data_IF_396100435841
#
_entry.id   IF_396100435841
#
_cell.length_a   1.000
_cell.length_b   1.000
_cell.length_c   1.000
_cell.angle_alpha   90.00
_cell.angle_beta   90.00
_cell.angle_gamma   90.00
#
_symmetry.space_group_name_H-M   'P 1'
#
loop_
_entity.id
_entity.type
_entity.pdbx_description
1 polymer ?
#
# COMPACT_ATOMS: atom_id res chain seq x y z
N UNK A 1 7.00 32.64 -52.72
CA UNK A 1 7.12 31.02 -53.52
C UNK A 1 7.94 31.55 -55.20
N UNK A 2 8.48 30.85 -56.01
CA UNK A 2 8.72 29.97 -55.81
C UNK A 2 9.50 29.07 -55.52
N UNK A 3 9.41 27.76 -55.19
CA UNK A 3 10.33 26.59 -54.70
C UNK A 3 11.44 26.27 -55.88
N UNK A 4 12.79 25.42 -55.64
CA UNK A 4 13.66 24.12 -55.92
C UNK A 4 14.89 24.37 -56.77
N UNK A 5 16.06 23.82 -56.38
CA UNK A 5 16.68 22.98 -56.83
C UNK A 5 18.23 23.25 -56.16
N UNK A 6 18.81 22.41 -55.28
CA UNK A 6 20.12 21.57 -55.68
C UNK A 6 20.74 20.50 -54.96
N UNK A 7 21.11 19.26 -55.37
CA UNK A 7 21.26 18.09 -54.65
C UNK A 7 22.56 18.39 -53.76
N UNK A 8 22.76 17.45 -52.81
CA UNK A 8 23.69 16.73 -52.55
C UNK A 8 24.14 15.08 -51.87
N UNK A 9 24.11 13.76 -52.44
CA UNK A 9 23.98 12.60 -51.48
C UNK A 9 24.95 12.79 -50.27
N UNK A 10 24.77 12.17 -49.21
CA UNK A 10 25.82 11.13 -49.04
C UNK A 10 25.81 9.90 -48.95
N UNK A 11 27.02 9.52 -48.75
CA UNK A 11 27.69 8.10 -48.54
C UNK A 11 27.16 7.27 -47.31
N UNK A 12 27.10 6.00 -47.68
CA UNK A 12 26.37 4.70 -46.36
C UNK A 12 27.21 4.89 -45.50
N UNK A 13 26.81 4.93 -44.09
CA UNK A 13 27.51 4.29 -42.88
C UNK A 13 26.56 3.26 -42.05
N UNK A 14 27.26 2.27 -42.20
CA UNK A 14 26.14 1.08 -41.71
C UNK A 14 25.91 1.39 -40.52
N UNK A 15 24.57 1.25 -40.41
CA UNK A 15 23.50 1.36 -39.04
C UNK A 15 23.68 -0.01 -38.56
N UNK A 16 23.98 -0.10 -37.32
CA UNK A 16 23.79 -1.53 -36.37
C UNK A 16 22.17 -1.41 -36.41
N UNK A 17 21.77 -1.98 -36.71
CA UNK A 17 20.06 -2.12 -36.41
C UNK A 17 20.61 -3.17 -35.02
N UNK A 18 19.96 -2.21 -33.66
CA UNK A 18 19.44 -2.46 -32.86
C UNK A 18 17.91 -3.21 -32.38
N UNK A 19 17.87 -4.30 -33.59
CA UNK A 19 16.56 -4.83 -33.10
C UNK A 19 16.11 -4.48 -31.63
N UNK A 20 15.94 -3.52 -31.13
CA UNK A 20 14.89 -3.44 -30.19
C UNK A 20 13.58 -4.02 -30.32
N UNK A 21 13.31 -5.05 -29.53
CA UNK A 21 12.33 -6.08 -29.66
C UNK A 21 11.58 -5.27 -28.93
N UNK A 22 10.95 -4.13 -28.60
CA UNK A 22 9.68 -3.59 -28.34
C UNK A 22 8.44 -5.61 -27.77
N UNK A 23 9.04 -6.00 -26.64
CA UNK A 23 8.00 -6.80 -26.07
C UNK A 23 6.83 -5.32 -25.47
N UNK A 24 6.05 -5.47 -26.31
CA UNK A 24 4.96 -4.78 -26.04
C UNK A 24 4.20 -5.21 -24.81
N UNK A 25 3.91 -4.60 -23.70
CA UNK A 25 3.32 -5.08 -22.66
C UNK A 25 1.82 -5.70 -23.18
N UNK A 26 1.74 -6.84 -23.03
CA UNK A 26 0.48 -7.96 -22.96
C UNK A 26 -0.19 -7.52 -21.96
N UNK A 27 -1.30 -6.36 -22.90
CA UNK A 27 -3.12 -6.15 -22.27
C UNK A 27 -3.53 -7.72 -22.08
N UNK A 28 -4.43 -7.86 -21.30
CA UNK A 28 -5.38 -8.40 -20.91
C UNK A 28 -5.80 -9.41 -21.46
N UNK A 29 -5.19 -11.27 -21.28
CA UNK A 29 -5.16 -11.97 -22.02
C UNK A 29 -5.69 -13.31 -20.99
N UNK A 30 -6.41 -14.02 -21.55
CA UNK A 30 -6.87 -15.09 -21.28
C UNK A 30 -6.74 -16.77 -22.29
N UNK A 31 -6.08 -17.31 -22.38
CA UNK A 31 -5.80 -19.12 -22.90
C UNK A 31 -5.92 -19.56 -22.38
N UNK A 32 -7.10 -20.47 -23.29
CA UNK A 32 -7.75 -22.24 -23.28
C UNK A 32 -5.94 -22.58 -23.60
N UNK A 33 -5.39 -23.87 -22.47
CA UNK A 33 -4.53 -24.38 -22.72
C UNK A 33 -5.47 -26.04 -22.39
N UNK A 34 -5.99 -26.67 -23.87
CA UNK A 34 -6.14 -27.94 -24.04
C UNK A 34 -5.58 -28.57 -23.68
N UNK A 35 -5.88 -30.03 -23.61
CA UNK A 35 -4.89 -31.15 -23.00
C UNK A 35 -4.30 -31.75 -22.54
N UNK A 36 -4.59 -30.89 -20.97
CA UNK A 36 -3.88 -30.79 -19.90
C UNK A 36 -3.81 -32.73 -19.17
N UNK A 37 -2.13 -33.01 -19.43
CA UNK A 37 -1.98 -33.89 -18.58
C UNK A 37 -2.07 -33.77 -17.10
N UNK A 38 -2.51 -34.80 -16.09
CA UNK A 38 -2.76 -34.72 -14.60
C UNK A 38 -1.58 -35.79 -14.52
N UNK A 39 -1.02 -35.39 -12.99
CA UNK A 39 -0.12 -36.36 -12.42
C UNK A 39 -1.47 -37.37 -12.03
N UNK A 40 -1.23 -38.66 -11.80
CA UNK A 40 -3.08 -39.29 -11.58
C UNK A 40 -1.82 -40.29 -10.29
N UNK A 41 -3.13 -40.02 -9.10
CA UNK A 41 -2.59 -40.88 -7.69
C UNK A 41 -4.01 -41.65 -7.39
N UNK A 42 -3.55 -43.01 -6.25
CA UNK A 42 -4.50 -43.81 -5.71
C UNK A 42 -4.29 -44.15 -4.65
N UNK A 43 -5.12 -44.90 -3.39
CA UNK A 43 -4.09 -45.08 -2.89
C UNK A 43 -3.34 -46.06 -2.62
N UNK A 44 -2.75 -46.78 -3.89
CA UNK A 44 -1.61 -47.36 -3.61
C UNK A 44 -0.70 -46.61 -4.85
N UNK A 45 -0.28 -45.52 -4.27
CA UNK A 45 0.71 -44.13 -4.84
C UNK A 45 0.39 -43.69 -6.35
N UNK A 46 1.41 -43.13 -6.59
CA UNK A 46 1.49 -42.23 -7.83
C UNK A 46 1.56 -43.20 -9.20
N UNK A 47 0.69 -43.33 -10.36
CA UNK A 47 0.45 -44.24 -11.05
C UNK A 47 0.52 -43.24 -12.37
N UNK A 48 0.52 -42.45 -12.36
CA UNK A 48 0.99 -41.65 -13.74
C UNK A 48 1.56 -40.39 -13.61
N UNK A 49 2.59 -39.90 -14.05
CA UNK A 49 3.18 -38.99 -13.95
C UNK A 49 2.99 -37.59 -15.11
N UNK A 50 2.29 -36.73 -15.05
CA UNK A 50 2.76 -35.55 -16.13
C UNK A 50 3.52 -34.57 -15.99
N UNK A 51 3.62 -33.94 -17.35
CA UNK A 51 4.86 -33.05 -17.03
C UNK A 51 4.56 -31.69 -16.89
N UNK A 52 5.18 -30.96 -16.22
CA UNK A 52 5.45 -29.23 -15.97
C UNK A 52 4.49 -28.49 -17.23
N UNK A 53 3.60 -28.13 -17.19
CA UNK A 53 3.20 -27.35 -18.43
C UNK A 53 3.39 -25.96 -18.21
N UNK A 54 3.77 -25.43 -19.21
CA UNK A 54 3.68 -23.46 -19.61
C UNK A 54 2.75 -23.21 -20.24
N UNK A 55 2.51 -21.79 -19.44
CA UNK A 55 1.56 -21.06 -20.24
C UNK A 55 2.20 -19.66 -20.67
N UNK A 56 1.25 -19.68 -21.80
CA UNK A 56 1.91 -18.56 -23.25
C UNK A 56 2.21 -17.37 -23.02
N UNK A 57 1.89 -17.10 -21.73
CA UNK A 57 2.40 -15.63 -21.02
C UNK A 57 2.02 -16.16 -19.41
N UNK A 58 2.84 -15.18 -18.48
CA UNK A 58 2.46 -14.98 -17.11
C UNK A 58 1.44 -14.79 -16.66
N UNK A 59 0.47 -15.44 -15.93
CA UNK A 59 -0.90 -15.25 -15.57
C UNK A 59 -0.64 -14.88 -13.91
N UNK A 60 -1.99 -14.82 -13.29
CA UNK A 60 -2.02 -14.82 -12.22
C UNK A 60 -3.31 -15.49 -11.65
N UNK A 61 -4.19 -15.92 -12.20
CA UNK A 61 -5.84 -16.89 -12.12
C UNK A 61 -5.28 -18.07 -13.31
N UNK A 62 -5.93 -18.93 -12.29
CA UNK A 62 -6.05 -20.62 -12.98
C UNK A 62 -7.86 -20.71 -12.88
N UNK A 63 -8.25 -21.28 -13.86
CA UNK A 63 -9.25 -22.11 -14.09
C UNK A 63 -9.18 -23.24 -14.41
N UNK A 64 -9.84 -24.09 -13.92
CA UNK A 64 -10.33 -25.53 -14.64
C UNK A 64 -11.30 -26.47 -15.23
N UNK A 65 -11.71 -26.83 -16.42
CA UNK A 65 -12.63 -27.65 -16.35
C UNK A 65 -12.32 -29.06 -16.82
N UNK A 66 -13.19 -30.12 -16.56
CA UNK A 66 -13.37 -31.20 -16.85
C UNK A 66 -14.28 -30.91 -18.56
N UNK A 67 -13.87 -31.53 -19.71
CA UNK A 67 -14.87 -31.08 -21.23
C UNK A 67 -15.96 -32.30 -20.95
N UNK A 68 -15.74 -33.52 -20.48
CA UNK A 68 -16.95 -34.55 -19.87
C UNK A 68 -16.89 -34.53 -18.21
N UNK A 69 -18.14 -34.66 -17.86
CA UNK A 69 -17.92 -35.17 -16.16
C UNK A 69 -17.72 -36.98 -16.34
N UNK A 70 -16.87 -37.45 -15.03
CA UNK A 70 -16.92 -38.67 -14.91
C UNK A 70 -18.48 -38.56 -14.13
N UNK A 71 -18.42 -40.28 -13.94
CA UNK A 71 -19.85 -40.75 -13.31
C UNK A 71 -19.39 -40.74 -11.39
N UNK A 72 -18.35 -40.68 -11.53
CA UNK A 72 -17.60 -40.80 -10.16
C UNK A 72 -16.82 -39.07 -9.78
N UNK A 73 -17.17 -38.27 -10.43
CA UNK A 73 -16.86 -36.80 -10.18
C UNK A 73 -17.06 -36.01 -8.38
N UNK A 74 -17.71 -36.64 -7.73
CA UNK A 74 -17.98 -36.13 -6.92
C UNK A 74 -16.64 -37.40 -5.23
N UNK A 75 -15.77 -38.22 -6.27
CA UNK A 75 -14.77 -38.52 -5.72
C UNK A 75 -13.41 -38.55 -6.28
N UNK A 76 -13.29 -37.24 -6.88
CA UNK A 76 -12.47 -36.74 -7.68
C UNK A 76 -11.58 -35.67 -6.59
N UNK A 77 -10.54 -35.52 -6.00
CA UNK A 77 -9.80 -34.57 -5.62
C UNK A 77 -8.75 -33.69 -6.73
N UNK A 78 -8.78 -32.66 -7.17
CA UNK A 78 -8.28 -31.85 -8.04
C UNK A 78 -7.45 -31.07 -7.52
N UNK A 79 -5.60 -30.90 -7.66
CA UNK A 79 -4.92 -30.02 -6.89
C UNK A 79 -4.01 -29.38 -7.92
N UNK A 80 -3.69 -28.02 -7.98
CA UNK A 80 -3.14 -27.72 -8.75
C UNK A 80 -1.76 -26.64 -8.29
N UNK A 81 -0.44 -26.95 -8.49
CA UNK A 81 0.65 -25.80 -8.29
C UNK A 81 0.90 -25.21 -9.44
N UNK A 82 1.51 -24.08 -8.47
CA UNK A 82 2.20 -22.81 -10.01
C UNK A 82 3.73 -22.51 -9.69
N UNK A 83 4.73 -22.10 -10.67
CA UNK A 83 5.97 -21.89 -10.14
C UNK A 83 6.47 -20.76 -11.41
N UNK A 84 7.14 -19.78 -11.76
CA UNK A 84 7.75 -18.80 -12.56
C UNK A 84 9.17 -19.39 -12.64
N UNK A 85 9.61 -20.56 -12.65
CA UNK A 85 10.98 -20.77 -12.83
C UNK A 85 11.24 -22.45 -13.06
N UNK A 86 10.42 -22.88 -12.42
CA UNK A 86 10.64 -24.21 -12.64
C UNK A 86 11.42 -25.15 -11.59
N UNK A 87 11.65 -24.32 -10.17
CA UNK A 87 13.12 -24.76 -9.46
C UNK A 87 11.99 -24.06 -8.00
N UNK A 88 10.79 -23.13 -7.97
CA UNK A 88 10.49 -23.02 -6.80
C UNK A 88 8.81 -23.16 -7.18
N UNK A 89 8.10 -23.99 -6.53
CA UNK A 89 6.90 -24.27 -6.31
C UNK A 89 5.94 -24.11 -5.15
N UNK A 90 5.05 -23.48 -5.80
CA UNK A 90 3.69 -23.77 -4.21
C UNK A 90 3.65 -24.81 -3.83
N UNK A 91 3.13 -24.64 -2.73
CA UNK A 91 2.18 -25.25 -2.29
C UNK A 91 1.29 -25.76 -3.29
N UNK A 92 0.74 -27.65 -3.24
CA UNK A 92 -0.56 -28.26 -3.79
C UNK A 92 -1.63 -26.99 -3.70
N UNK A 93 -2.13 -26.74 -4.08
CA UNK A 93 -3.88 -26.22 -3.68
C UNK A 93 -4.96 -27.21 -4.36
N UNK A 94 -6.01 -27.33 -3.53
CA UNK A 94 -7.01 -28.40 -3.69
C UNK A 94 -7.82 -27.36 -4.44
N UNK A 95 -8.65 -27.39 -5.91
CA UNK A 95 -9.76 -27.10 -6.62
C UNK A 95 -11.09 -27.53 -6.29
N UNK A 96 -12.17 -26.65 -5.61
CA UNK A 96 -13.28 -27.32 -5.34
C UNK A 96 -13.91 -26.95 -6.88
N UNK A 97 -15.32 -28.34 -7.06
CA UNK A 97 -16.28 -28.27 -8.13
C UNK A 97 -16.96 -26.95 -7.81
N UNK A 98 -17.74 -26.01 -9.10
CA UNK A 98 -18.32 -25.03 -8.64
C UNK A 98 -19.72 -25.59 -9.11
N UNK A 99 -20.20 -25.66 -8.05
CA UNK A 99 -21.84 -26.33 -8.11
C UNK A 99 -22.91 -25.04 -9.10
N UNK A 100 -22.55 -24.07 -9.36
CA UNK A 100 -23.18 -23.03 -10.02
C UNK A 100 -23.02 -22.81 -11.52
N UNK A 101 -22.05 -23.92 -12.02
CA UNK A 101 -21.42 -24.07 -13.02
C UNK A 101 -21.82 -25.38 -14.10
N UNK A 102 -22.47 -26.27 -12.95
CA UNK A 102 -22.11 -27.83 -13.26
C UNK A 102 -23.82 -28.13 -13.41
N UNK A 103 -24.15 -27.99 -14.74
CA UNK A 103 -25.26 -28.56 -15.00
C UNK A 103 -25.66 -30.41 -14.59
N UNK A 104 -26.87 -30.59 -13.89
CA UNK A 104 -27.23 -32.31 -13.46
C UNK A 104 -26.95 -32.67 -15.18
N UNK A 105 -26.03 -33.51 -15.62
CA UNK A 105 -25.89 -34.40 -16.87
C UNK A 105 -24.64 -34.80 -17.42
N UNK A 106 -24.21 -34.70 -18.97
CA UNK A 106 -23.10 -35.21 -19.38
C UNK A 106 -22.10 -34.04 -19.65
N UNK A 107 -22.51 -32.67 -18.96
CA UNK A 107 -21.78 -31.35 -19.39
C UNK A 107 -20.44 -31.62 -18.99
N UNK A 108 -19.60 -30.63 -19.20
CA UNK A 108 -18.32 -30.08 -18.48
C UNK A 108 -18.78 -29.89 -16.93
N UNK A 109 -17.82 -30.54 -16.22
CA UNK A 109 -17.23 -30.22 -15.01
C UNK A 109 -16.75 -28.98 -14.86
N UNK A 110 -16.78 -27.85 -13.93
CA UNK A 110 -16.00 -26.71 -13.56
C UNK A 110 -15.58 -26.90 -12.55
N UNK A 111 -14.26 -25.97 -12.25
CA UNK A 111 -13.74 -26.02 -10.73
C UNK A 111 -13.39 -24.50 -10.33
N UNK A 112 -13.93 -23.96 -9.04
CA UNK A 112 -13.49 -22.65 -8.55
C UNK A 112 -12.10 -21.91 -9.19
N UNK A 113 -11.71 -20.49 -9.22
CA UNK A 113 -10.56 -20.27 -9.88
C UNK A 113 -9.63 -20.53 -8.98
N UNK A 114 -8.56 -21.02 -9.15
CA UNK A 114 -6.93 -20.67 -8.31
C UNK A 114 -6.30 -19.04 -8.51
N UNK A 115 -6.08 -18.60 -7.46
CA UNK A 115 -4.97 -17.27 -7.74
C UNK A 115 -3.68 -17.28 -7.44
N UNK A 116 -2.72 -17.43 -7.85
CA UNK A 116 -1.40 -17.08 -7.87
C UNK A 116 -1.38 -16.07 -6.84
N UNK A 117 -0.06 -16.39 -6.40
CA UNK A 117 0.32 -15.19 -5.33
C UNK A 117 1.15 -13.85 -6.15
N UNK A 118 1.88 -14.23 -7.33
CA UNK A 118 2.37 -13.46 -7.87
C UNK A 118 2.55 -13.96 -9.65
N UNK A 119 2.97 -13.22 -10.47
CA UNK A 119 2.85 -13.82 -11.69
C UNK A 119 3.33 -14.78 -11.75
N UNK A 120 2.83 -16.05 -12.49
CA UNK A 120 3.38 -17.41 -12.65
C UNK A 120 3.65 -17.74 -14.41
N UNK A 121 4.31 -18.57 -15.10
CA UNK A 121 4.39 -19.21 -16.09
C UNK A 121 4.17 -20.52 -16.71
N UNK A 122 3.89 -21.51 -15.26
CA UNK A 122 4.18 -23.01 -15.00
C UNK A 122 3.08 -23.32 -14.03
N UNK A 123 2.09 -24.35 -14.72
CA UNK A 123 2.20 -25.16 -13.55
C UNK A 123 1.86 -26.47 -13.76
N UNK A 124 1.11 -27.31 -12.30
CA UNK A 124 1.22 -28.86 -12.72
C UNK A 124 -0.13 -29.02 -11.80
N UNK A 125 -0.73 -30.05 -12.51
CA UNK A 125 -2.20 -30.54 -11.99
C UNK A 125 -2.10 -31.79 -11.78
N UNK A 126 -3.02 -31.93 -10.62
CA UNK A 126 -2.58 -33.90 -9.73
C UNK A 126 -4.15 -34.12 -9.55
N UNK A 127 -4.77 -35.17 -10.12
CA UNK A 127 -5.83 -35.91 -9.99
C UNK A 127 -5.95 -36.78 -8.84
N UNK A 128 -6.69 -37.30 -7.89
CA UNK A 128 -6.48 -38.21 -6.83
C UNK A 128 -7.68 -39.40 -6.83
N UNK A 129 -8.18 -40.28 -7.39
CA UNK A 129 -9.10 -41.08 -6.84
C UNK A 129 -9.06 -42.22 -5.95
N UNK A 130 -9.33 -41.98 -4.62
CA UNK A 130 -8.73 -43.12 -3.40
C UNK A 130 -9.47 -44.58 -3.77
N UNK A 131 -10.27 -44.42 -4.43
CA UNK A 131 -11.76 -46.07 -4.44
C UNK A 131 -11.18 -46.29 -5.99
N UNK A 132 -10.07 -45.77 -6.60
CA UNK A 132 -10.26 -46.00 -8.27
C UNK A 132 -11.03 -46.33 -9.24
N UNK A 133 -12.17 -45.31 -8.89
CA UNK A 133 -13.51 -44.99 -9.51
C UNK A 133 -13.42 -44.35 -10.93
N UNK A 134 -12.69 -43.66 -11.06
CA UNK A 134 -11.92 -42.93 -12.54
C UNK A 134 -10.78 -43.48 -12.66
N UNK A 135 -10.37 -42.80 -14.10
CA UNK A 135 -8.96 -43.64 -14.80
C UNK A 135 -8.67 -42.29 -15.45
N UNK A 136 -6.86 -42.42 -15.72
CA UNK A 136 -6.45 -41.26 -16.17
C UNK A 136 -7.01 -41.25 -17.83
N UNK A 137 -7.28 -42.11 -18.45
CA UNK A 137 -7.64 -41.82 -19.63
C UNK A 137 -9.00 -41.25 -19.71
N UNK A 138 -9.79 -41.64 -18.86
CA UNK A 138 -11.47 -41.06 -19.07
C UNK A 138 -10.95 -39.62 -18.53
N UNK A 139 -10.25 -39.02 -18.23
CA UNK A 139 -10.18 -37.18 -18.11
C UNK A 139 -9.70 -36.73 -19.20
N UNK A 140 -10.83 -35.76 -19.97
CA UNK A 140 -9.84 -34.66 -20.65
C UNK A 140 -10.31 -32.94 -20.03
N UNK A 141 -9.72 -32.55 -19.63
CA UNK A 141 -9.84 -31.10 -19.02
C UNK A 141 -9.02 -30.21 -19.58
N UNK A 142 -9.58 -28.83 -19.94
CA UNK A 142 -8.82 -27.43 -19.98
C UNK A 142 -8.54 -26.63 -19.17
N UNK A 143 -7.48 -25.76 -19.27
CA UNK A 143 -7.04 -24.89 -18.36
C UNK A 143 -7.98 -23.78 -18.56
N UNK A 144 -7.79 -22.68 -18.20
CA UNK A 144 -7.70 -21.46 -18.46
C UNK A 144 -7.10 -20.57 -17.73
N UNK A 145 -5.76 -20.07 -18.17
CA UNK A 145 -4.60 -19.25 -17.49
C UNK A 145 -5.35 -17.72 -18.11
N UNK A 146 -5.00 -17.08 -17.15
CA UNK A 146 -5.94 -15.71 -16.96
C UNK A 146 -4.60 -14.78 -16.56
N UNK A 147 -4.21 -13.59 -17.18
CA UNK A 147 -3.65 -12.66 -16.78
C UNK A 147 -4.75 -11.83 -16.72
N UNK A 148 -5.35 -11.26 -15.59
CA UNK A 148 -6.11 -10.14 -15.70
C UNK A 148 -5.93 -8.83 -16.05
N UNK A 149 -4.51 -8.53 -16.60
CA UNK A 149 -4.34 -7.33 -17.33
C UNK A 149 -3.55 -6.78 -15.47
N UNK A 150 -2.68 -5.44 -16.10
CA UNK A 150 -1.81 -4.96 -14.64
C UNK A 150 -3.08 -4.45 -13.85
N UNK A 151 -3.24 -4.65 -12.59
CA UNK A 151 -4.06 -4.44 -11.27
C UNK A 151 -4.32 -2.56 -11.82
N UNK A 152 -5.49 -2.36 -12.11
CA UNK A 152 -5.46 -1.19 -12.04
C UNK A 152 -4.81 -0.11 -10.93
N UNK A 153 -3.70 0.29 -11.53
CA UNK A 153 -3.40 1.44 -10.53
C UNK A 153 -4.09 1.80 -10.49
N UNK A 154 -4.66 2.15 -9.13
CA UNK A 154 -6.32 3.16 -8.70
C UNK A 154 -6.02 4.49 -9.21
N UNK A 155 -6.63 4.93 -10.01
CA UNK A 155 -6.67 5.72 -10.47
C UNK A 155 -6.15 7.00 -9.62
N UNK A 156 -5.32 7.35 -9.28
CA UNK A 156 -4.70 8.58 -8.13
C UNK A 156 -5.76 9.49 -8.32
N UNK A 157 -7.12 8.65 -7.29
CA UNK A 157 -8.48 10.02 -7.01
C UNK A 157 -7.85 10.85 -6.14
N UNK A 158 -7.82 12.07 -6.70
CA UNK A 158 -7.08 13.10 -5.86
C UNK A 158 -8.11 12.90 -4.58
N UNK A 159 -7.52 13.17 -3.52
CA UNK A 159 -8.76 13.24 -2.46
C UNK A 159 -9.41 14.65 -2.13
N UNK A 160 -10.89 14.39 -2.69
CA UNK A 160 -11.97 15.38 -2.60
C UNK A 160 -12.39 15.84 -1.47
N UNK A 161 -12.15 16.65 -0.83
CA UNK A 161 -12.30 17.79 0.30
C UNK A 161 -13.27 18.52 0.11
N UNK A 162 -13.89 18.45 0.88
CA UNK A 162 -15.58 19.22 0.86
C UNK A 162 -15.48 20.26 1.57
N UNK A 163 -14.81 21.63 0.82
CA UNK A 163 -14.27 23.11 1.10
C UNK A 163 -15.54 23.13 2.04
N UNK A 164 -15.44 24.29 2.82
CA UNK A 164 -16.02 25.20 3.83
C UNK A 164 -17.38 25.42 3.27
N UNK A 165 -17.27 26.08 2.03
CA UNK A 165 -18.71 27.12 1.34
C UNK A 165 -19.41 25.65 1.08
N UNK A 166 -19.18 23.97 0.71
CA UNK A 166 -19.83 23.71 -0.06
C UNK A 166 -20.65 22.56 1.18
N UNK A 167 -19.72 22.50 2.73
CA UNK A 167 -20.40 21.76 3.52
C UNK A 167 -21.44 22.98 4.05
N UNK A 168 -21.13 23.96 3.89
CA UNK A 168 -22.40 24.92 4.40
C UNK A 168 -22.02 25.98 5.84
N UNK A 169 -20.49 26.02 5.48
CA UNK A 169 -19.67 27.21 6.94
C UNK A 169 -20.67 27.88 6.72
N UNK A 170 -21.38 28.23 8.07
CA UNK A 170 -21.64 29.67 8.10
C UNK A 170 -20.87 31.10 7.46
N UNK A 171 -19.86 31.00 8.19
CA UNK A 171 -19.08 32.00 7.57
C UNK A 171 -17.84 31.99 6.55
N UNK A 172 -18.49 30.92 5.77
CA UNK A 172 -18.06 30.43 4.31
C UNK A 172 -16.19 30.34 4.59
N UNK A 173 -15.47 31.39 4.36
CA UNK A 173 -14.15 31.05 4.27
C UNK A 173 -13.28 31.73 5.33
N UNK A 174 -13.46 32.62 6.46
CA UNK A 174 -13.26 33.10 7.33
C UNK A 174 -13.41 32.50 8.73
N UNK A 175 -12.50 32.43 9.39
CA UNK A 175 -12.35 32.09 11.02
C UNK A 175 -12.78 33.23 11.39
N UNK A 176 -14.03 33.98 12.01
CA UNK A 176 -14.04 35.47 12.37
C UNK A 176 -13.43 35.89 13.55
N UNK A 177 -13.50 35.56 14.54
CA UNK A 177 -12.94 35.41 15.56
C UNK A 177 -11.09 35.46 16.40
N UNK A 178 -10.96 34.46 15.65
CA UNK A 178 -9.37 34.45 15.84
C UNK A 178 -8.84 34.62 14.64
N UNK A 179 -7.65 35.66 14.38
CA UNK A 179 -6.95 35.77 13.03
C UNK A 179 -5.59 34.08 13.18
N UNK A 180 -5.77 33.75 11.63
CA UNK A 180 -5.09 32.60 11.58
C UNK A 180 -3.63 32.65 11.54
N UNK A 181 -3.07 31.64 12.43
CA UNK A 181 -1.36 31.60 13.25
C UNK A 181 -1.13 30.29 11.76
N UNK A 182 0.22 30.65 11.91
CA UNK A 182 0.43 29.04 11.42
C UNK A 182 2.26 28.58 11.89
N UNK A 183 2.10 27.87 11.52
CA UNK A 183 3.50 26.63 12.18
C UNK A 183 4.14 25.08 11.02
N UNK A 184 5.07 25.35 11.34
CA UNK A 184 5.70 24.24 10.82
C UNK A 184 4.82 22.39 10.79
N UNK A 185 4.39 21.76 10.14
CA UNK A 185 3.56 21.32 10.44
C UNK A 185 4.77 19.86 10.81
N UNK A 186 4.86 19.22 12.64
CA UNK A 186 5.49 17.81 12.89
C UNK A 186 4.76 16.94 13.68
N UNK A 187 3.25 17.00 13.46
CA UNK A 187 2.65 16.12 14.08
C UNK A 187 1.32 16.28 13.50
N UNK A 188 0.73 14.67 13.47
CA UNK A 188 -0.99 15.23 12.58
C UNK A 188 -1.44 14.47 13.44
N UNK A 189 -2.20 14.83 14.38
CA UNK A 189 -3.13 13.89 15.75
C UNK A 189 -4.43 13.56 15.07
N UNK A 190 -4.75 12.34 15.37
CA UNK A 190 -6.52 11.78 15.39
C UNK A 190 -7.58 11.73 16.17
N UNK A 191 -8.69 12.18 15.78
CA UNK A 191 -9.35 11.84 16.99
C UNK A 191 -10.75 11.53 16.54
N UNK A 192 -11.40 11.61 17.52
CA UNK A 192 -12.53 11.14 16.92
C UNK A 192 -13.64 12.65 17.76
N UNK A 193 -14.75 12.95 17.44
CA UNK A 193 -16.13 14.11 17.55
C UNK A 193 -16.96 13.48 18.87
N UNK A 194 -16.57 12.07 19.44
CA UNK A 194 -17.21 12.01 20.83
C UNK A 194 -18.85 12.24 20.56
N UNK A 195 -19.27 12.00 19.42
CA UNK A 195 -20.93 12.43 19.19
C UNK A 195 -21.53 11.04 18.59
N UNK A 196 -22.69 11.23 18.28
CA UNK A 196 -23.80 9.55 17.55
C UNK A 196 -22.83 9.46 16.18
N UNK A 197 -22.80 8.27 16.21
CA UNK A 197 -22.61 7.00 15.26
C UNK A 197 -24.03 7.06 14.11
N UNK A 198 -25.47 8.03 14.77
CA UNK A 198 -26.31 7.60 13.95
C UNK A 198 -26.57 8.12 13.01
N UNK A 199 -26.19 9.72 12.80
CA UNK A 199 -26.52 10.90 12.06
C UNK A 199 -26.42 10.24 10.45
N UNK A 200 -27.19 10.95 9.56
CA UNK A 200 -27.35 10.70 8.90
C UNK A 200 -27.15 11.69 7.19
N UNK A 201 -27.41 13.39 8.45
CA UNK A 201 -26.68 14.26 7.23
C UNK A 201 -25.63 14.67 8.37
N UNK A 202 -24.08 14.16 7.61
CA UNK A 202 -22.75 14.49 8.26
C UNK A 202 -22.74 15.70 7.82
N UNK A 203 -22.84 16.46 6.60
CA UNK A 203 -22.51 18.09 6.51
C UNK A 203 -22.99 18.80 7.91
N UNK A 204 -24.29 18.73 7.86
CA UNK A 204 -25.14 19.06 9.21
C UNK A 204 -24.34 18.59 10.60
N UNK A 205 -24.22 17.66 10.21
CA UNK A 205 -23.05 17.41 12.07
C UNK A 205 -21.94 18.22 11.98
N UNK A 206 -21.44 18.16 10.93
CA UNK A 206 -19.83 19.80 10.47
C UNK A 206 -20.62 20.96 11.21
N UNK A 207 -21.76 21.42 10.74
CA UNK A 207 -22.19 22.81 10.86
C UNK A 207 -22.27 22.80 12.78
N UNK A 208 -23.12 21.56 12.79
CA UNK A 208 -23.31 21.71 14.08
C UNK A 208 -22.03 21.75 15.20
N UNK A 209 -21.23 21.47 15.39
CA UNK A 209 -19.95 21.19 15.68
C UNK A 209 -19.14 22.43 15.44
N UNK A 210 -19.40 23.25 14.03
CA UNK A 210 -18.48 24.16 14.09
C UNK A 210 -19.77 25.94 15.11
N UNK A 211 -20.81 25.66 14.63
CA UNK A 211 -21.65 26.24 15.59
C UNK A 211 -21.04 26.30 17.14
N UNK A 212 -21.25 24.97 17.98
CA UNK A 212 -21.02 24.65 18.85
C UNK A 212 -19.34 25.51 19.15
N UNK A 213 -18.10 25.03 18.41
CA UNK A 213 -17.13 25.74 18.72
C UNK A 213 -17.05 27.18 18.79
N UNK A 214 -17.94 27.94 17.68
CA UNK A 214 -17.70 29.26 17.49
C UNK A 214 -19.11 29.78 18.73
N UNK A 215 -20.00 29.16 18.69
CA UNK A 215 -20.90 30.10 19.40
C UNK A 215 -21.08 30.20 21.05
N UNK A 216 -20.48 28.20 21.20
CA UNK A 216 -20.79 27.83 22.97
C UNK A 216 -19.24 28.08 23.65
N UNK A 217 -18.13 27.71 22.93
CA UNK A 217 -17.00 27.81 23.32
C UNK A 217 -16.17 28.76 23.33
N UNK A 218 -16.92 29.60 22.04
CA UNK A 218 -16.34 31.01 22.00
C UNK A 218 -14.64 30.90 21.10
N UNK A 219 -14.70 29.62 20.67
CA UNK A 219 -13.55 29.64 19.68
C UNK A 219 -13.51 30.52 18.44
N UNK A 220 -12.25 30.38 17.52
CA UNK A 220 -12.08 31.33 16.31
C UNK A 220 -12.40 30.44 15.63
N UNK A 221 -12.64 29.56 15.52
CA UNK A 221 -13.44 28.66 13.87
C UNK A 221 -13.92 26.97 14.87
N UNK A 222 -14.17 26.29 13.79
CA UNK A 222 -13.97 24.58 14.36
C UNK A 222 -12.36 24.24 14.46
N UNK A 223 -12.09 23.57 15.81
CA UNK A 223 -11.24 23.19 16.27
C UNK A 223 -10.25 22.43 15.43
N UNK A 224 -11.21 21.59 14.59
CA UNK A 224 -10.16 20.69 13.62
C UNK A 224 -9.49 21.19 12.82
N UNK A 225 -8.66 20.51 11.51
CA UNK A 225 -8.23 21.12 10.46
C UNK A 225 -9.25 19.98 9.34
N UNK A 226 -9.55 18.81 9.72
CA UNK A 226 -10.02 18.20 9.17
C UNK A 226 -11.28 17.78 9.40
N UNK A 227 -12.11 17.08 9.08
CA UNK A 227 -12.99 15.85 9.16
C UNK A 227 -12.89 15.18 8.53
N UNK A 228 -13.58 13.38 8.91
CA UNK A 228 -14.19 12.43 8.17
C UNK A 228 -15.44 11.65 8.78
N UNK A 229 -16.14 11.57 7.72
CA UNK A 229 -17.37 10.95 8.02
C UNK A 229 -17.39 9.67 7.60
N UNK A 230 -18.63 8.81 8.17
CA UNK A 230 -18.92 7.09 7.91
C UNK A 230 -18.70 6.89 5.83
N UNK A 231 -19.17 8.13 5.51
CA UNK A 231 -19.50 7.70 3.98
C UNK A 231 -17.92 7.47 3.31
N UNK A 232 -16.65 7.93 3.79
CA UNK A 232 -15.31 8.48 3.24
C UNK A 232 -15.43 10.03 2.70
N UNK A 233 -16.41 10.51 3.46
CA UNK A 233 -16.36 12.52 2.91
C UNK A 233 -15.23 12.92 3.79
N UNK A 234 -14.67 13.92 3.24
CA UNK A 234 -12.83 14.44 4.22
C UNK A 234 -14.07 16.15 3.66
N UNK A 235 -13.93 16.46 4.83
CA UNK A 235 -14.36 17.91 5.32
C UNK A 235 -13.31 18.76 5.63
N UNK A 236 -13.65 20.08 5.25
CA UNK A 236 -12.00 21.27 5.54
C UNK A 236 -12.65 21.92 6.43
N UNK A 237 -11.93 21.65 8.11
CA UNK A 237 -12.15 22.34 9.21
C UNK A 237 -11.78 23.98 9.03
N UNK A 238 -11.07 23.98 10.06
CA UNK A 238 -10.33 25.37 10.52
C UNK A 238 -10.28 26.01 9.36
N UNK A 239 -10.43 27.10 9.04
CA UNK A 239 -9.95 27.99 7.69
C UNK A 239 -8.26 28.13 7.87
N UNK A 240 -8.05 28.44 7.12
CA UNK A 240 -6.43 28.91 7.07
C UNK A 240 -5.32 28.38 5.93
N UNK A 241 -5.79 27.05 5.27
CA UNK A 241 -5.28 25.69 4.52
C UNK A 241 -4.14 25.04 5.46
N UNK A 242 -3.03 24.76 4.48
CA UNK A 242 -1.81 24.20 5.22
C UNK A 242 -0.99 24.49 6.05
N UNK A 243 -1.04 24.48 7.97
CA UNK A 243 -0.13 24.60 8.63
C UNK A 243 -0.75 25.79 9.73
N UNK A 244 -2.53 25.95 9.48
CA UNK A 244 -2.94 26.57 10.16
C UNK A 244 -3.39 26.17 11.65
N UNK A 245 -2.98 26.64 12.43
CA UNK A 245 -3.44 26.17 13.74
C UNK A 245 -4.47 26.10 14.02
N UNK A 246 -5.02 24.99 14.74
CA UNK A 246 -6.05 25.06 14.95
C UNK A 246 -6.56 25.10 16.75
N UNK A 247 -7.50 23.99 17.23
CA UNK A 247 -7.95 24.12 19.05
C UNK A 247 -8.10 22.37 19.04
N UNK A 248 -7.39 21.63 18.91
CA UNK A 248 -7.78 20.37 19.40
C UNK A 248 -6.96 19.71 20.31
N UNK A 249 -5.79 20.05 20.44
CA UNK A 249 -4.57 19.10 21.05
C UNK A 249 -4.25 19.38 22.28
N UNK A 250 -5.51 19.90 23.73
CA UNK A 250 -4.91 19.78 24.65
C UNK A 250 -3.55 21.34 25.22
N UNK A 251 -4.02 22.43 24.72
CA UNK A 251 -3.41 23.60 24.47
C UNK A 251 -2.06 23.64 23.52
N UNK A 252 -1.92 22.82 23.48
CA UNK A 252 -0.56 22.37 22.26
C UNK A 252 -0.65 22.04 21.16
N UNK A 253 -1.90 22.89 20.37
CA UNK A 253 -2.04 23.29 18.63
C UNK A 253 -0.98 23.26 18.46
N UNK A 254 0.49 24.00 18.16
CA UNK A 254 0.98 24.76 17.44
C UNK A 254 2.04 23.21 16.69
N UNK A 255 1.93 23.54 15.37
CA UNK A 255 2.78 22.38 14.25
C UNK A 255 2.08 20.95 14.42
N UNK A 256 0.72 21.84 14.76
CA UNK A 256 -0.23 20.01 14.83
C UNK A 256 -1.13 20.34 13.56
N UNK A 257 -1.43 19.40 13.17
CA UNK A 257 -2.67 18.99 12.41
C UNK A 257 -4.18 18.19 12.71
N UNK A 258 -4.95 18.40 13.33
CA UNK A 258 -6.01 17.37 13.87
C UNK A 258 -7.07 17.29 12.83
N UNK A 259 -7.10 15.62 12.66
CA UNK A 259 -8.25 15.49 11.74
C UNK A 259 -9.09 14.37 12.98
N UNK A 260 -10.58 14.98 12.79
CA UNK A 260 -11.63 14.09 13.43
C UNK A 260 -12.40 13.05 12.53
N UNK A 261 -12.41 12.06 12.82
CA UNK A 261 -13.22 11.32 12.69
C UNK A 261 -14.41 11.34 13.11
N UNK A 262 -15.89 11.83 12.40
CA UNK A 262 -17.13 11.87 12.67
C UNK A 262 -17.75 10.36 13.43
N UNK A 263 -17.89 10.43 14.87
CA UNK A 263 -18.77 9.50 15.58
C UNK A 263 -18.16 9.57 16.85
N UNK A 264 -18.21 8.55 17.33
CA UNK A 264 -17.58 7.85 18.78
C UNK A 264 -16.67 6.34 18.42
N UNK A 265 -15.60 6.06 19.13
CA UNK A 265 -14.86 4.56 18.89
C UNK A 265 -14.34 4.07 19.92
N UNK A 266 -14.91 4.56 21.22
CA UNK A 266 -14.79 3.49 22.54
C UNK A 266 -14.88 1.92 22.26
N UNK A 267 -15.72 1.96 21.77
CA UNK A 267 -16.33 0.42 21.54
C UNK A 267 -16.69 0.31 20.45
N UNK A 268 -16.59 1.15 19.12
CA UNK A 268 -17.16 0.72 17.77
C UNK A 268 -15.36 1.09 16.67
N UNK A 269 -15.54 0.21 15.71
CA UNK A 269 -14.42 0.34 14.84
C UNK A 269 -15.21 1.21 13.68
N UNK A 270 -14.18 2.23 13.42
CA UNK A 270 -14.58 2.78 12.10
C UNK A 270 -15.28 2.24 10.93
N UNK A 271 -16.21 2.61 10.09
CA UNK A 271 -16.63 2.16 8.66
C UNK A 271 -15.30 1.56 8.20
N UNK A 272 -15.09 0.82 7.23
CA UNK A 272 -14.03 1.04 6.57
C UNK A 272 -13.97 1.97 5.02
N UNK A 273 -14.91 2.86 4.75
CA UNK A 273 -14.81 4.31 3.81
C UNK A 273 -13.95 5.07 4.89
N UNK A 274 -14.34 5.27 5.76
CA UNK A 274 -14.20 6.42 6.73
C UNK A 274 -12.54 6.19 6.97
N UNK A 275 -12.20 4.88 7.69
CA UNK A 275 -10.46 4.62 7.62
C UNK A 275 -10.09 5.11 6.65
N UNK A 276 -10.16 4.58 4.91
CA UNK A 276 -9.98 5.16 3.74
C UNK A 276 -9.69 6.78 3.90
N UNK A 277 -10.70 7.12 4.28
CA UNK A 277 -10.21 8.94 4.02
C UNK A 277 -9.37 9.67 4.63
N UNK A 278 -9.38 8.81 6.34
CA UNK A 278 -8.64 9.08 7.20
C UNK A 278 -7.25 8.66 6.56
N UNK A 279 -6.94 7.66 6.33
CA UNK A 279 -5.82 7.08 5.80
C UNK A 279 -5.50 8.26 4.68
N UNK A 280 -6.28 8.43 3.57
CA UNK A 280 -5.93 9.11 2.81
C UNK A 280 -4.98 10.65 3.00
N UNK A 281 -5.93 11.61 3.71
CA UNK A 281 -5.70 13.31 4.11
C UNK A 281 -4.84 12.65 5.17
N UNK A 282 -4.38 12.10 5.65
CA UNK A 282 -3.07 11.53 6.73
C UNK A 282 -1.91 11.27 5.57
N UNK A 283 -1.98 10.63 4.74
CA UNK A 283 -0.90 10.58 3.60
C UNK A 283 -0.33 11.68 2.73
N UNK A 284 -1.83 12.25 2.33
CA UNK A 284 -1.80 13.50 1.43
C UNK A 284 -1.21 14.56 2.47
N UNK A 285 -1.39 15.01 3.67
CA UNK A 285 -0.52 16.06 4.55
C UNK A 285 0.66 15.68 5.07
N UNK A 286 0.82 14.46 5.45
CA UNK A 286 2.25 13.67 5.75
C UNK A 286 3.21 14.02 4.33
N UNK A 287 2.84 13.99 3.32
CA UNK A 287 3.61 14.16 1.91
C UNK A 287 3.51 15.43 1.51
N UNK A 288 2.95 16.47 1.97
CA UNK A 288 3.11 17.75 1.50
C UNK A 288 4.00 18.22 2.54
N UNK A 289 3.79 17.77 3.82
CA UNK A 289 4.61 18.31 4.62
C UNK A 289 5.96 17.31 5.00
N UNK A 290 6.36 16.72 4.46
CA UNK A 290 7.27 15.51 4.59
C UNK A 290 7.77 15.09 5.92
N UNK A 291 6.85 14.46 6.23
CA UNK A 291 6.43 13.73 7.62
C UNK A 291 6.72 12.07 7.45
N UNK A 292 7.25 11.55 8.14
CA UNK A 292 7.46 10.36 8.08
C UNK A 292 6.41 9.40 9.00
N UNK A 293 5.35 8.71 8.24
CA UNK A 293 4.36 8.18 9.31
C UNK A 293 4.82 7.29 10.29
N UNK A 294 5.98 6.97 10.59
CA UNK A 294 6.36 5.50 11.27
C UNK A 294 7.34 6.65 12.26
N UNK A 295 7.79 7.44 12.18
CA UNK A 295 8.54 8.09 13.08
C UNK A 295 8.17 8.73 14.28
N UNK A 296 9.24 8.76 15.55
CA UNK A 296 8.63 9.32 16.98
C UNK A 296 9.57 10.58 17.04
N UNK A 297 9.24 11.35 17.03
CA UNK A 297 9.44 13.23 16.78
C UNK A 297 9.08 13.84 18.24
N UNK A 298 9.90 14.80 18.90
CA UNK A 298 9.70 15.76 19.80
C UNK A 298 9.23 16.58 19.80
N UNK A 299 7.80 16.63 20.45
CA UNK A 299 7.00 17.46 20.38
C UNK A 299 7.34 19.05 21.67
N UNK A 300 7.86 19.96 20.94
CA UNK A 300 7.90 21.19 21.72
C UNK A 300 6.97 21.74 22.78
N UNK A 301 5.69 22.00 22.12
CA UNK A 301 4.82 22.64 23.38
C UNK A 301 4.23 21.63 23.94
N UNK A 302 5.16 20.04 23.94
CA UNK A 302 4.28 18.84 24.53
C UNK A 302 5.16 18.47 26.21
N UNK A 303 6.27 19.11 25.52
CA UNK A 303 7.94 18.52 26.34
C UNK A 303 8.01 17.06 26.21
N UNK A 304 7.33 16.05 25.42
CA UNK A 304 7.43 14.59 24.99
C UNK A 304 7.73 14.49 23.68
N UNK A 305 7.61 13.21 24.01
CA UNK A 305 8.09 12.34 22.10
C UNK A 305 6.60 11.67 21.86
N UNK A 306 6.58 11.90 20.77
CA UNK A 306 4.89 11.41 20.31
C UNK A 306 5.41 10.59 18.78
N UNK A 307 4.66 9.99 18.34
CA UNK A 307 4.39 9.15 16.66
C UNK A 307 3.99 10.37 15.85
N UNK A 308 4.89 10.68 15.21
CA UNK A 308 4.38 11.53 13.91
C UNK A 308 2.88 12.03 13.75
N UNK A 309 2.28 10.79 13.51
CA UNK A 309 1.02 10.02 13.70
C UNK A 309 0.10 9.42 14.65
N UNK A 310 -0.26 10.66 15.91
CA UNK A 310 -0.66 10.09 17.21
C UNK A 310 -2.24 10.32 17.32
N UNK A 311 -2.36 9.83 18.49
CA UNK A 311 -3.96 9.98 18.99
C UNK A 311 -4.06 11.11 20.08
N UNK A 312 -5.03 12.25 20.08
CA UNK A 312 -5.15 12.91 21.36
C UNK A 312 -4.72 12.22 23.02
N UNK A 313 -5.17 11.42 23.22
CA UNK A 313 -4.72 10.73 24.44
C UNK A 313 -3.23 10.90 24.69
N UNK A 314 -2.45 10.41 23.41
CA UNK A 314 -0.93 10.08 23.64
C UNK A 314 -0.32 11.71 24.31
N UNK A 315 -1.28 13.10 24.28
CA UNK A 315 -0.64 13.86 24.58
C UNK A 315 -0.98 14.03 26.40
N UNK A 316 -1.79 13.11 26.91
CA UNK A 316 -1.96 13.01 28.26
C UNK A 316 -0.81 13.08 29.40
N UNK A 317 0.30 12.14 29.01
CA UNK A 317 1.44 12.24 29.35
C UNK A 317 2.19 13.36 29.66
N UNK A 318 2.09 14.38 28.75
CA UNK A 318 2.37 16.18 29.18
C UNK A 318 2.07 16.70 30.47
N UNK A 319 2.87 17.13 31.33
CA UNK A 319 3.38 18.20 32.37
C UNK A 319 2.17 19.77 31.97
N UNK A 320 1.95 19.87 30.31
CA UNK A 320 2.20 20.95 29.47
C UNK A 320 0.60 20.78 29.44
N UNK A 321 0.01 19.48 28.90
CA UNK A 321 -1.74 19.16 28.59
C UNK A 321 -2.21 19.99 29.15
N UNK A 322 -3.52 20.62 29.09
CA UNK A 322 -4.41 21.76 29.96
C UNK A 322 -5.24 20.82 30.08
N UNK A 323 -6.03 19.65 30.01
CA UNK A 323 -6.81 18.69 29.59
C UNK A 323 -6.63 16.78 28.96
N UNK A 324 -6.75 15.93 29.82
CA UNK A 324 -6.84 14.90 29.26
C UNK A 324 -8.36 14.29 28.77
N UNK A 325 -7.98 13.34 28.00
CA UNK A 325 -8.75 12.79 27.01
C UNK A 325 -9.09 11.37 27.17
N UNK A 326 -9.92 10.70 26.57
CA UNK A 326 -9.66 9.46 26.02
C UNK A 326 -9.75 9.25 24.32
N UNK A 327 -10.48 10.41 23.88
CA UNK A 327 -10.29 10.83 22.25
C UNK A 327 -8.38 9.49 21.77
N UNK A 328 -8.66 9.31 20.81
CA UNK A 328 -10.11 8.69 20.02
C UNK A 328 -10.82 7.84 19.61
N UNK A 329 -10.60 7.37 21.38
CA UNK A 329 -11.90 5.73 22.12
C UNK A 329 -11.12 4.96 21.28
N UNK A 330 -11.13 3.83 22.05
CA UNK A 330 -10.02 2.39 22.09
C UNK A 330 -10.46 1.64 21.09
N UNK A 331 -11.34 1.99 20.64
CA UNK A 331 -11.29 0.99 19.17
C UNK A 331 -10.64 1.73 17.73
N UNK A 332 -10.82 2.93 17.92
CA UNK A 332 -9.70 3.81 16.97
C UNK A 332 -8.65 4.10 17.22
N UNK A 333 -8.09 3.94 18.60
CA UNK A 333 -6.51 4.44 19.29
C UNK A 333 -5.76 2.58 18.82
N UNK A 334 -6.50 1.61 18.85
CA UNK A 334 -5.54 0.27 18.81
C UNK A 334 -5.64 0.10 17.27
N UNK A 335 -6.18 1.05 16.38
CA UNK A 335 -5.81 0.80 14.74
C UNK A 335 -4.83 1.98 14.30
N UNK A 336 -4.49 2.76 15.17
CA UNK A 336 -2.88 3.85 14.85
C UNK A 336 -1.58 3.09 14.45
N UNK A 337 -1.18 1.75 14.94
CA UNK A 337 -0.15 0.95 14.54
C UNK A 337 -0.54 0.97 13.06
N UNK A 338 -1.15 0.44 12.75
CA UNK A 338 -2.04 -0.05 11.77
C UNK A 338 -2.11 1.02 11.07
N UNK A 339 -2.66 2.15 10.85
CA UNK A 339 -2.58 3.27 10.42
C UNK A 339 -1.82 4.08 9.92
N UNK A 340 -0.81 3.96 10.61
CA UNK A 340 0.82 4.36 10.42
C UNK A 340 1.46 4.08 9.54
N UNK A 341 1.13 2.65 9.06
CA UNK A 341 1.88 1.47 8.50
C UNK A 341 1.00 1.69 7.01
N UNK A 342 -0.49 1.52 6.67
CA UNK A 342 -0.76 2.22 5.47
C UNK A 342 -0.40 3.55 4.98
N UNK A 343 -0.32 4.87 6.07
CA UNK A 343 -0.09 5.53 4.88
C UNK A 343 1.12 5.81 5.07
N UNK A 344 2.23 5.02 5.35
CA UNK A 344 3.53 4.68 5.05
C UNK A 344 3.73 3.98 3.65
N UNK A 345 2.95 3.29 3.53
CA UNK A 345 3.12 2.71 2.34
C UNK A 345 2.06 3.43 1.13
N UNK A 346 1.20 4.27 1.41
CA UNK A 346 0.80 5.07 0.90
C UNK A 346 1.46 6.04 -0.06
N UNK A 347 2.08 6.71 1.20
CA UNK A 347 3.88 7.88 0.40
C UNK A 347 4.68 7.07 -0.38
N UNK A 348 5.08 5.80 0.45
CA UNK A 348 5.91 4.98 -0.07
C UNK A 348 6.61 4.70 -1.93
N UNK A 349 4.67 4.85 -2.36
CA UNK A 349 4.35 4.53 -3.90
C UNK A 349 4.99 5.64 -4.78
N UNK A 350 5.62 6.91 -4.10
CA UNK A 350 6.62 7.84 -5.30
C UNK A 350 7.71 8.19 -4.31
N UNK A 351 8.10 8.05 -2.89
CA UNK A 351 9.04 8.33 -1.83
C UNK A 351 10.13 7.89 -1.52
N UNK A 352 10.08 6.27 -2.04
CA UNK A 352 10.69 4.93 -1.63
C UNK A 352 11.20 4.69 -3.36
N UNK A 353 11.00 5.43 -4.38
CA UNK A 353 11.39 5.28 -5.85
C UNK A 353 12.97 4.71 -5.58
N UNK A 354 13.86 3.94 -6.02
CA UNK A 354 15.15 3.47 -6.03
C UNK A 354 16.23 4.21 -5.18
N UNK A 355 15.86 3.26 -4.26
CA UNK A 355 17.17 2.52 -2.73
C UNK A 355 16.72 1.56 -2.29
N UNK A 356 16.54 0.15 -2.49
CA UNK A 356 16.78 -0.83 -1.97
C UNK A 356 16.60 -1.47 -2.77
N UNK A 357 18.23 -2.05 -2.66
CA UNK A 357 18.62 -3.31 -2.79
C UNK A 357 17.71 -4.02 -1.53
N UNK A 358 16.77 -5.07 -2.31
CA UNK A 358 16.55 -6.15 -1.62
C UNK A 358 17.78 -7.63 -1.49
N UNK A 359 18.72 -7.19 -0.87
CA UNK A 359 19.42 -8.91 -0.45
C UNK A 359 18.16 -9.22 0.14
N UNK A 360 17.94 -10.66 -0.90
CA UNK A 360 17.44 -11.22 -0.26
C UNK A 360 17.46 -12.10 0.96
N UNK A 361 17.04 -12.85 2.21
CA UNK A 361 18.10 -13.53 3.24
C UNK A 361 18.73 -14.69 2.63
N UNK A 362 20.05 -14.21 2.42
CA UNK A 362 20.84 -15.46 2.09
C UNK A 362 20.75 -16.82 3.46
N UNK A 363 20.01 -17.58 2.91
CA UNK A 363 19.90 -18.78 3.99
C UNK A 363 20.97 -19.48 3.85
N UNK A 364 21.91 -19.34 4.52
CA UNK A 364 22.90 -19.89 5.31
C UNK A 364 22.84 -21.25 5.17
N UNK A 365 22.73 -22.77 4.58
CA UNK A 365 23.01 -23.37 5.22
C UNK A 365 24.54 -24.21 5.80
N UNK A 366 23.88 -24.98 6.63
CA UNK A 366 25.21 -25.12 7.45
C UNK A 366 25.22 -27.12 7.19
N UNK A 367 26.28 -27.16 6.46
CA UNK A 367 27.47 -28.31 6.59
C UNK A 367 28.21 -28.43 7.44
N UNK A 368 28.24 -29.08 9.03
CA UNK A 368 28.99 -29.21 9.44
C UNK A 368 30.22 -30.06 9.11
N UNK A 369 31.30 -28.94 9.28
CA UNK A 369 32.96 -29.93 9.14
C UNK A 369 33.46 -29.21 10.52
N UNK A 370 33.58 -29.94 11.61
CA UNK A 370 34.66 -29.70 12.81
C UNK A 370 35.92 -29.44 12.57
N UNK A 371 36.46 -28.47 12.75
CA UNK A 371 38.02 -28.32 12.53
C UNK A 371 38.54 -27.48 13.65
N UNK A 372 39.29 -27.23 15.02
CA UNK A 372 39.46 -26.69 16.30
C UNK A 372 40.14 -25.44 16.09
N UNK A 373 39.60 -24.38 16.88
CA UNK A 373 40.50 -23.46 17.84
C UNK A 373 41.01 -22.35 17.56
N UNK A 374 40.61 -21.11 16.85
CA UNK A 374 41.71 -20.28 16.59
C UNK A 374 42.10 -19.43 15.63
N UNK A 375 41.19 -18.55 15.22
CA UNK A 375 41.80 -16.95 14.44
C UNK A 375 40.77 -16.20 14.35
N UNK A 376 41.00 -14.84 14.90
CA UNK A 376 39.96 -13.49 14.91
C UNK A 376 40.53 -13.15 13.33
N UNK A 377 39.07 -13.09 12.42
CA UNK A 377 39.13 -12.68 11.02
C UNK A 377 38.49 -11.21 11.13
N UNK A 378 39.42 -10.15 10.92
CA UNK A 378 38.88 -8.54 10.80
C UNK A 378 38.56 -8.59 9.85
N UNK A 379 37.40 -7.99 9.03
CA UNK A 379 36.79 -7.64 7.89
C UNK A 379 36.77 -6.25 7.75
N UNK A 380 37.77 -5.40 7.06
CA UNK A 380 37.60 -4.07 6.80
C UNK A 380 36.65 -4.16 4.87
N UNK A 381 35.82 -3.35 5.37
CA UNK A 381 34.65 -2.63 3.92
C UNK A 381 35.77 -1.64 2.89
N UNK A 382 36.07 -2.20 1.85
CA UNK A 382 36.88 -1.39 1.06
C UNK A 382 35.50 -0.83 0.24
N UNK A 383 34.64 0.23 0.48
CA UNK A 383 34.25 1.36 -0.35
C UNK A 383 35.22 2.00 -1.68
N UNK A 384 34.92 1.94 -2.54
CA UNK A 384 35.07 3.22 -4.11
C UNK A 384 34.47 4.46 -3.68
N UNK A 385 35.26 5.03 -3.43
CA UNK A 385 34.68 6.32 -3.35
C UNK A 385 34.86 7.32 -4.90
N UNK A 386 33.96 7.39 -5.61
CA UNK A 386 33.96 8.40 -6.77
C UNK A 386 34.50 10.03 -6.18
N UNK A 387 35.22 10.45 -6.22
CA UNK A 387 36.12 11.80 -6.14
C UNK A 387 35.21 12.99 -7.30
N UNK A 388 34.56 13.83 -6.22
CA UNK A 388 34.02 14.79 -7.18
C UNK A 388 35.11 15.83 -7.00
N UNK A 389 35.15 16.39 -8.31
CA UNK A 389 36.83 17.57 -8.72
C UNK A 389 36.45 18.78 -7.35
N UNK A 390 37.50 19.10 -6.77
CA UNK A 390 37.20 20.73 -6.14
C UNK A 390 37.20 21.72 -6.64
N UNK A 391 36.33 22.41 -6.25
CA UNK A 391 36.60 24.22 -7.32
C UNK A 391 37.96 25.24 -6.37
N UNK A 392 39.00 25.42 -7.22
CA UNK A 392 39.86 26.19 -6.64
C UNK A 392 39.34 27.12 -5.89
N UNK A 393 39.72 27.36 -5.03
CA UNK A 393 39.76 29.17 -4.10
C UNK A 393 41.31 29.50 -3.79
N UNK A 394 41.64 30.24 -4.51
CA UNK A 394 43.24 30.69 -3.68
C UNK A 394 43.48 31.57 -2.82
N UNK A 395 44.54 30.67 -1.99
CA UNK A 395 44.70 31.77 -0.63
C UNK A 395 45.71 32.61 -1.13
N UNK A 396 45.79 33.84 -0.74
CA UNK A 396 46.81 34.51 -0.25
C UNK A 396 46.85 34.85 1.63
N UNK A 397 48.20 33.92 1.85
CA UNK A 397 49.22 34.53 2.70
C UNK A 397 49.16 35.94 3.60
N UNK A 398 49.26 36.31 4.72
CA UNK A 398 50.43 36.34 5.47
C UNK A 398 49.70 37.17 6.86
N UNK A 399 50.63 36.61 8.11
CA UNK A 399 51.37 37.29 8.97
C UNK A 399 50.51 37.45 10.49
N UNK A 400 50.86 37.06 11.29
CA UNK A 400 50.83 36.73 12.51
C UNK A 400 50.88 37.95 13.37
N UNK A 401 50.11 38.49 14.87
CA UNK A 401 51.05 38.84 16.02
C UNK A 401 49.96 38.49 17.24
N UNK A 402 51.08 38.29 17.96
CA UNK A 402 50.00 38.18 19.49
C UNK A 402 49.95 39.36 20.37
N UNK A 403 48.89 39.30 21.35
CA UNK A 403 48.94 40.29 22.49
C UNK A 403 47.56 40.01 22.88
N UNK A 404 48.09 39.12 24.25
CA UNK A 404 47.79 39.93 25.77
C UNK A 404 46.97 40.87 26.16
N UNK A 405 46.62 40.35 27.07
CA UNK A 405 45.51 41.21 28.08
C UNK A 405 43.56 41.85 28.61
N UNK A 406 43.68 41.22 29.86
CA UNK A 406 42.26 41.88 30.08
C UNK A 406 41.50 41.19 30.04
#
# INVERSE_FOLDING_TARGET
MPQYLFDWMPRAIAGCVFAIAFVAPRAFGNVQVSDIDFAFRTANGLKHCAPTQHAPFPFTVFGLRLNKTPEAVQHLEVSVRFSCDNSAWSPWREMTIDVDGSDPGDGPTYFGLVFAENAVSQFEAQLSAEDGSVTHDEIEATATVINPGPTPTAAKQELQIVKRKAWGCPDRKHSPLWPPEYATITHLVVHHTAKSNAETDWAAAVRAIWAYDTYTRGWGDIGYNYLCDPNGVVYEGRAGGNGVTGAHFSCQNTGTVGIAMLGTFDDRTPKKKQLRALERILATTARKNNIDPLETVFHPGMGIKLDSICGHRDGNDSDSACTHTVCPGDSLYDLLPSIRMSVAERIGSKYYGESTFFTKPAMFWFLGLSIPSGLILLVGVIGRLRQRKPVSATASRCAASAGKHH
#
